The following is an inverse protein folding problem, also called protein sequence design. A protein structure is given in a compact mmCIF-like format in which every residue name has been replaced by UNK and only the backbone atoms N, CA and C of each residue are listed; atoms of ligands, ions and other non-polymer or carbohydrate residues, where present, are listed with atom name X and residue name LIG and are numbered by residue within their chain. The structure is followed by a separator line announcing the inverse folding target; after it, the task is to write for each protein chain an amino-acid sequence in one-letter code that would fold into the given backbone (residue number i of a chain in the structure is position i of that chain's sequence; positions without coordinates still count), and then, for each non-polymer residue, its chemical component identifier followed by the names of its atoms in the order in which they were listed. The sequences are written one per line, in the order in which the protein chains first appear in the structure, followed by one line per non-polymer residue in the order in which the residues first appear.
data_IF_111371718999
#
_entry.id   IF_111371718999
#
_cell.length_a   1.000
_cell.length_b   1.000
_cell.length_c   1.000
_cell.angle_alpha   90.00
_cell.angle_beta   90.00
_cell.angle_gamma   90.00
#
_symmetry.space_group_name_H-M   'P 1'
#
loop_
_entity.id
_entity.type
_entity.pdbx_description
1 polymer ?
#
# COMPACT_ATOMS: atom_id res chain seq x y z
N UNK A 1 20.79 -58.68 -51.92
CA UNK A 1 20.07 -59.36 -50.91
C UNK A 1 19.64 -58.44 -49.80
N UNK A 2 18.48 -57.90 -49.53
CA UNK A 2 17.80 -56.82 -48.76
C UNK A 2 17.92 -57.35 -47.17
N UNK A 3 18.47 -56.63 -46.48
CA UNK A 3 18.35 -56.37 -45.12
C UNK A 3 18.05 -55.18 -44.14
N UNK A 4 17.09 -54.44 -44.29
CA UNK A 4 16.63 -53.16 -43.69
C UNK A 4 16.58 -53.61 -42.31
N UNK A 5 17.18 -52.68 -41.39
CA UNK A 5 16.78 -52.57 -39.93
C UNK A 5 16.83 -50.98 -39.89
N UNK A 6 15.95 -49.91 -39.68
CA UNK A 6 15.51 -48.65 -39.35
C UNK A 6 15.10 -49.11 -37.47
N UNK A 7 16.51 -48.07 -36.87
CA UNK A 7 16.45 -48.06 -35.43
C UNK A 7 15.90 -46.64 -35.31
N UNK A 8 14.47 -46.17 -35.41
CA UNK A 8 14.15 -45.50 -34.21
C UNK A 8 14.83 -44.83 -33.25
N UNK A 9 16.14 -43.86 -32.93
CA UNK A 9 15.92 -43.58 -31.57
C UNK A 9 15.09 -41.88 -31.72
N UNK A 10 13.93 -41.82 -31.35
CA UNK A 10 13.43 -40.88 -31.13
C UNK A 10 13.59 -40.80 -29.50
N UNK A 11 14.64 -40.19 -29.00
CA UNK A 11 15.11 -39.69 -27.79
C UNK A 11 14.51 -38.39 -27.43
N UNK A 12 13.02 -38.60 -26.86
CA UNK A 12 12.34 -37.66 -26.83
C UNK A 12 13.17 -36.66 -25.99
N UNK A 13 12.58 -35.35 -26.84
CA UNK A 13 13.42 -34.10 -25.83
C UNK A 13 11.73 -34.16 -25.14
N UNK A 14 12.04 -34.46 -24.07
CA UNK A 14 11.15 -34.05 -22.50
C UNK A 14 11.85 -32.67 -22.35
N UNK A 15 10.48 -31.68 -23.02
CA UNK A 15 10.51 -30.68 -23.11
C UNK A 15 10.40 -30.45 -21.21
N UNK A 16 11.42 -29.64 -20.73
CA UNK A 16 11.80 -28.61 -19.69
C UNK A 16 10.73 -27.70 -20.23
N UNK A 17 9.48 -27.53 -19.69
CA UNK A 17 8.25 -26.62 -19.46
C UNK A 17 8.52 -26.28 -18.08
N UNK A 18 9.43 -25.06 -17.95
CA UNK A 18 9.68 -24.14 -16.87
C UNK A 18 8.28 -24.51 -15.90
N UNK A 19 8.44 -25.40 -14.82
CA UNK A 19 7.50 -25.14 -13.81
C UNK A 19 6.76 -24.00 -13.52
N UNK A 20 6.14 -23.04 -14.25
CA UNK A 20 5.37 -21.92 -13.79
C UNK A 20 5.12 -22.19 -12.41
N UNK A 21 5.66 -21.63 -11.57
CA UNK A 21 5.19 -21.53 -10.11
C UNK A 21 3.97 -20.40 -10.51
N UNK A 22 2.80 -21.31 -9.89
CA UNK A 22 1.46 -20.04 -10.08
C UNK A 22 1.74 -19.27 -8.56
N UNK A 23 1.23 -18.22 -9.60
CA UNK A 23 1.71 -17.09 -9.02
C UNK A 23 0.51 -16.94 -7.68
N UNK A 24 1.30 -17.09 -6.49
CA UNK A 24 0.18 -17.15 -5.30
C UNK A 24 -0.86 -15.97 -5.43
N UNK A 25 -2.43 -15.98 -5.73
CA UNK A 25 -3.02 -14.92 -5.69
C UNK A 25 -2.83 -13.85 -4.77
N UNK A 26 -2.74 -12.85 -4.88
CA UNK A 26 -2.69 -11.91 -3.58
C UNK A 26 -3.50 -12.30 -2.68
N UNK A 27 -3.42 -12.05 -1.70
CA UNK A 27 -4.35 -12.42 -0.28
C UNK A 27 -5.36 -10.86 -0.59
N UNK A 28 -6.70 -11.27 -0.34
CA UNK A 28 -7.67 -10.10 -0.32
C UNK A 28 -8.52 -10.29 1.38
N UNK A 29 -9.36 -8.94 1.33
CA UNK A 29 -10.04 -8.61 2.25
C UNK A 29 -11.28 -7.91 2.10
N UNK A 30 -12.39 -8.50 1.88
CA UNK A 30 -13.52 -7.48 1.41
C UNK A 30 -13.88 -6.85 3.14
N UNK A 31 -13.52 -6.20 3.66
CA UNK A 31 -13.21 -5.42 4.50
C UNK A 31 -12.74 -4.05 4.28
N UNK A 32 -11.72 -4.75 3.04
CA UNK A 32 -10.69 -3.52 2.67
C UNK A 32 -9.27 -3.81 3.35
N UNK A 33 -8.11 -3.41 2.42
CA UNK A 33 -7.01 -3.31 2.74
C UNK A 33 -6.35 -2.63 3.72
N UNK A 34 -6.49 -2.82 5.30
CA UNK A 34 -5.43 -1.75 6.36
C UNK A 34 -4.18 -1.62 5.88
N UNK A 35 -3.47 -2.26 5.36
CA UNK A 35 -2.14 -1.92 5.11
C UNK A 35 -1.89 -0.71 3.80
N UNK A 36 -3.16 -0.67 2.83
CA UNK A 36 -2.93 0.08 1.78
C UNK A 36 -3.36 1.10 2.11
N UNK A 37 -4.67 1.41 3.00
CA UNK A 37 -5.09 2.62 3.55
C UNK A 37 -3.71 2.94 4.02
N UNK A 38 -3.17 2.33 5.32
CA UNK A 38 -1.67 3.69 5.85
C UNK A 38 -1.19 3.61 4.86
N UNK A 39 -0.74 3.19 3.77
CA UNK A 39 0.09 3.66 2.75
C UNK A 39 -0.30 5.28 2.30
N UNK A 40 -1.77 5.20 1.94
CA UNK A 40 -2.24 6.56 1.17
C UNK A 40 -2.25 7.52 2.23
N UNK A 41 -3.09 6.96 3.71
CA UNK A 41 -3.03 8.41 4.22
C UNK A 41 -1.16 8.43 4.93
N UNK A 42 -0.46 7.86 5.14
CA UNK A 42 0.96 8.21 5.40
C UNK A 42 1.30 9.00 3.94
N UNK A 43 1.29 9.07 3.05
CA UNK A 43 1.64 10.18 1.51
C UNK A 43 0.68 11.17 1.68
N UNK A 44 -0.30 11.10 2.32
CA UNK A 44 -1.68 12.15 2.11
C UNK A 44 -0.86 13.43 3.30
N UNK A 45 -0.43 12.58 4.42
CA UNK A 45 0.36 13.40 5.05
C UNK A 45 1.69 13.85 4.96
N UNK A 46 2.80 13.17 4.07
CA UNK A 46 4.11 14.13 3.81
C UNK A 46 3.61 14.93 3.04
N UNK A 47 2.55 14.54 1.98
CA UNK A 47 2.52 15.72 1.17
C UNK A 47 1.93 16.99 1.74
N UNK A 48 1.27 17.07 3.16
CA UNK A 48 0.37 17.86 3.73
C UNK A 48 1.60 18.88 4.61
N UNK A 49 2.50 17.81 5.10
CA UNK A 49 3.76 18.40 5.58
C UNK A 49 4.58 19.40 5.03
N UNK A 50 4.27 18.88 3.62
CA UNK A 50 5.41 19.19 2.66
C UNK A 50 4.77 21.12 2.16
N UNK A 51 3.61 21.07 1.84
CA UNK A 51 3.20 22.21 0.87
C UNK A 51 2.02 22.92 1.81
N UNK A 52 1.69 22.51 3.04
CA UNK A 52 0.84 23.31 3.89
C UNK A 52 1.02 23.57 5.39
N UNK A 53 2.51 23.34 6.03
CA UNK A 53 2.63 22.83 7.32
C UNK A 53 1.92 23.74 8.30
N UNK A 54 1.85 24.76 8.13
CA UNK A 54 1.09 25.50 8.85
C UNK A 54 -0.46 25.70 8.82
N UNK A 55 -1.23 26.18 7.61
CA UNK A 55 -2.10 26.29 7.27
C UNK A 55 -3.04 25.23 7.70
N UNK A 56 -2.87 24.17 7.77
CA UNK A 56 -3.60 22.68 7.96
C UNK A 56 -3.38 22.36 9.21
N UNK A 57 -2.66 22.87 9.96
CA UNK A 57 -2.10 21.87 11.34
C UNK A 57 -2.72 20.88 11.94
N UNK A 58 -3.93 22.00 12.15
CA UNK A 58 -5.10 20.85 12.89
C UNK A 58 -5.71 19.39 12.33
N UNK A 59 -5.51 20.20 10.77
CA UNK A 59 -6.25 18.91 9.85
C UNK A 59 -4.85 17.74 9.84
N UNK A 60 -3.69 18.47 10.23
CA UNK A 60 -2.66 17.33 10.10
C UNK A 60 -2.28 16.40 11.06
N UNK A 61 -2.53 17.54 12.17
CA UNK A 61 -2.72 16.12 13.20
C UNK A 61 -4.28 15.63 13.69
N UNK A 62 -5.08 15.54 13.54
CA UNK A 62 -5.83 14.91 13.18
C UNK A 62 -5.79 13.48 12.76
N UNK A 63 -5.05 13.69 11.18
CA UNK A 63 -4.78 12.75 9.93
C UNK A 63 -3.66 11.69 10.91
N UNK A 64 -2.78 12.55 11.41
CA UNK A 64 -1.58 11.38 11.90
C UNK A 64 -2.28 10.63 13.18
N UNK A 65 -3.44 11.46 14.11
CA UNK A 65 -3.85 10.77 14.84
C UNK A 65 -4.99 9.15 14.45
N UNK A 66 -5.14 9.45 13.24
CA UNK A 66 -6.15 7.83 12.41
C UNK A 66 -4.35 7.47 11.68
N UNK A 67 -3.47 7.65 11.28
CA UNK A 67 -2.37 7.04 11.42
C UNK A 67 -1.81 6.53 12.20
N UNK A 68 -1.56 6.89 13.64
CA UNK A 68 -1.92 5.58 14.33
C UNK A 68 -2.79 4.58 14.75
N UNK A 69 -3.90 5.31 14.47
CA UNK A 69 -4.90 4.02 14.85
C UNK A 69 -4.91 2.94 13.96
N UNK A 70 -3.85 3.14 12.71
CA UNK A 70 -3.85 1.84 11.54
C UNK A 70 -2.77 1.22 12.12
N UNK A 71 -1.26 1.92 12.23
CA UNK A 71 -0.36 1.46 12.84
C UNK A 71 -0.16 0.12 14.51
N UNK A 72 -0.80 1.07 15.49
CA UNK A 72 -1.67 0.29 16.09
C UNK A 72 -2.31 -0.75 15.78
N UNK A 73 -2.73 -0.71 14.42
CA UNK A 73 -3.68 -2.29 14.14
C UNK A 73 -2.30 -3.40 13.86
N UNK A 74 -2.07 -2.63 12.25
CA UNK A 74 -0.86 -3.99 12.00
C UNK A 74 0.08 -4.18 13.06
N UNK A 75 0.89 -3.48 13.94
CA UNK A 75 1.90 -3.87 14.89
C UNK A 75 0.81 -5.23 16.01
N UNK A 76 -0.75 -4.85 16.17
CA UNK A 76 -1.31 -5.88 16.41
C UNK A 76 -1.79 -7.20 16.09
N UNK A 77 -1.97 -7.07 14.71
CA UNK A 77 -2.13 -8.18 14.01
C UNK A 77 -1.08 -8.86 12.51
N UNK A 78 0.08 -8.39 12.95
CA UNK A 78 1.18 -8.66 12.37
C UNK A 78 2.36 -8.57 12.96
N UNK A 79 3.61 -9.44 12.58
CA UNK A 79 5.09 -9.43 12.79
C UNK A 79 5.71 -8.14 12.77
N UNK A 80 5.20 -7.05 11.94
CA UNK A 80 5.50 -5.36 12.01
C UNK A 80 5.89 -4.85 13.51
N UNK A 81 7.12 -4.16 13.70
CA UNK A 81 7.30 -3.48 14.33
C UNK A 81 7.30 -1.99 14.92
N UNK A 82 6.69 -1.28 15.47
CA UNK A 82 6.27 0.41 15.72
C UNK A 82 7.61 1.11 15.12
N UNK A 83 8.51 0.70 14.67
CA UNK A 83 10.00 1.27 14.67
C UNK A 83 10.06 1.08 12.99
N UNK A 84 9.10 -0.57 12.23
CA UNK A 84 9.72 -0.17 10.97
C UNK A 84 8.15 0.53 10.44
N UNK A 85 7.39 0.94 11.12
CA UNK A 85 6.51 1.93 10.43
C UNK A 85 6.77 3.07 10.16
N UNK A 86 7.54 3.47 11.66
CA UNK A 86 8.15 4.84 11.64
C UNK A 86 9.04 5.32 10.34
N UNK A 87 10.13 4.21 10.50
CA UNK A 87 11.16 4.39 9.50
C UNK A 87 10.62 4.49 7.88
N UNK A 88 9.36 3.47 8.01
CA UNK A 88 8.75 3.63 6.54
C UNK A 88 8.13 5.28 6.21
N UNK A 89 7.59 5.55 7.47
CA UNK A 89 6.72 7.02 6.73
C UNK A 89 7.92 8.21 7.15
N UNK A 90 9.10 8.00 7.85
CA UNK A 90 9.90 8.40 7.49
C UNK A 90 10.62 8.85 6.14
N UNK A 91 10.80 7.49 5.04
CA UNK A 91 11.00 7.76 4.01
C UNK A 91 10.30 8.14 3.14
N UNK A 92 8.52 8.19 3.26
CA UNK A 92 7.80 8.60 2.90
C UNK A 92 7.91 9.76 2.80
N UNK A 93 8.26 10.37 3.89
CA UNK A 93 8.14 12.33 4.15
C UNK A 93 9.40 12.51 3.50
N UNK A 94 10.48 12.17 3.52
CA UNK A 94 11.86 12.19 2.47
C UNK A 94 11.84 12.23 1.17
N UNK A 95 10.74 11.04 0.59
CA UNK A 95 10.82 11.17 -0.78
C UNK A 95 9.61 12.81 -1.29
N UNK A 96 8.69 12.96 -0.51
CA UNK A 96 7.81 13.75 -0.64
C UNK A 96 8.56 15.12 -0.29
N UNK A 97 9.27 15.50 0.68
CA UNK A 97 9.93 16.88 0.41
C UNK A 97 10.84 16.62 -0.87
N UNK A 98 12.03 15.63 -1.42
CA UNK A 98 11.93 16.14 -2.89
C UNK A 98 11.98 16.28 -3.68
N UNK A 99 10.13 15.96 -4.03
CA UNK A 99 9.22 16.02 -4.65
C UNK A 99 8.56 17.34 -4.83
N UNK A 100 8.90 18.53 -3.34
CA UNK A 100 8.09 19.52 -3.07
C UNK A 100 7.85 20.07 -4.39
N UNK A 101 8.19 20.76 -5.26
CA UNK A 101 8.14 21.77 -6.60
C UNK A 101 6.86 20.60 -7.48
N UNK A 102 6.73 19.26 -7.86
CA UNK A 102 5.62 18.60 -8.24
C UNK A 102 4.56 18.24 -7.46
N UNK A 103 4.65 18.02 -5.95
CA UNK A 103 3.58 17.61 -5.19
C UNK A 103 2.89 18.82 -4.61
N UNK A 104 3.16 20.09 -4.36
CA UNK A 104 2.86 21.17 -3.84
C UNK A 104 2.25 22.30 -5.36
N UNK A 105 2.52 21.41 -6.64
CA UNK A 105 1.48 22.52 -7.39
C UNK A 105 -0.06 21.99 -7.51
N UNK A 106 -0.83 23.11 -7.44
CA UNK A 106 -2.58 22.95 -7.28
C UNK A 106 -3.17 21.63 -7.76
N UNK A 107 -2.89 21.37 -9.32
CA UNK A 107 -2.83 20.50 -10.36
C UNK A 107 -2.34 19.00 -10.24
N UNK A 108 -1.16 19.13 -8.89
CA UNK A 108 -0.43 17.71 -9.10
C UNK A 108 -1.18 16.39 -7.96
N UNK A 109 -1.39 15.67 -8.76
CA UNK A 109 -1.99 14.73 -8.11
C UNK A 109 -2.44 14.45 -6.54
N UNK A 110 -0.36 14.44 -5.79
CA UNK A 110 -0.66 15.24 -4.74
C UNK A 110 -1.29 15.46 -3.82
N UNK A 111 -1.45 17.27 -4.28
CA UNK A 111 -2.44 17.85 -3.62
C UNK A 111 -3.56 17.55 -4.27
N UNK A 112 -4.02 16.80 -5.24
CA UNK A 112 -5.58 17.18 -5.32
C UNK A 112 -6.18 16.07 -4.51
N UNK A 113 -5.45 14.80 -4.16
CA UNK A 113 -5.77 13.91 -3.54
C UNK A 113 -6.05 14.82 -1.98
N UNK A 114 -4.43 15.05 -1.19
CA UNK A 114 -4.62 15.98 -0.01
C UNK A 114 -6.21 16.43 0.02
N UNK A 115 -5.97 17.72 -0.92
CA UNK A 115 -7.42 18.27 -0.87
C UNK A 115 -8.75 17.72 -0.81
N UNK A 116 -8.64 16.65 -1.66
CA UNK A 116 -9.98 15.78 -1.51
C UNK A 116 -10.33 15.54 0.10
N UNK A 117 -8.91 14.63 0.62
CA UNK A 117 -9.08 14.14 2.26
C UNK A 117 -9.64 14.88 3.11
N UNK A 118 -8.69 16.39 3.01
CA UNK A 118 -9.17 17.70 3.72
C UNK A 118 -10.28 17.80 3.55
N UNK A 119 -11.05 17.91 2.71
CA UNK A 119 -12.34 18.39 2.71
C UNK A 119 -13.56 17.28 2.79
N UNK A 120 -13.18 16.30 3.20
CA UNK A 120 -14.00 15.16 3.85
C UNK A 120 -14.62 15.99 5.34
N UNK A 121 -16.09 15.70 5.55
CA UNK A 121 -15.95 15.69 7.60
C UNK A 121 -15.34 14.75 7.85
N UNK A 122 -14.89 14.94 8.86
CA UNK A 122 -14.00 14.42 9.83
C UNK A 122 -14.38 13.11 11.02
N UNK A 123 -15.96 13.44 11.31
CA UNK A 123 -16.91 12.26 10.98
C UNK A 123 -17.15 11.57 10.34
N UNK A 124 -16.82 11.75 9.12
CA UNK A 124 -16.84 10.39 7.92
C UNK A 124 -15.86 9.67 8.01
N UNK A 125 -14.49 10.73 8.10
CA UNK A 125 -13.35 10.07 8.26
C UNK A 125 -13.37 8.90 9.50
N UNK A 126 -13.53 9.43 10.94
CA UNK A 126 -13.61 8.78 12.06
C UNK A 126 -14.02 7.34 11.38
N UNK A 127 -15.52 7.21 11.36
CA UNK A 127 -16.34 6.30 10.88
C UNK A 127 -15.86 5.20 9.63
N UNK A 128 -15.35 5.70 9.11
CA UNK A 128 -14.73 4.74 8.00
C UNK A 128 -13.88 4.08 8.78
N UNK A 129 -12.80 4.67 9.81
CA UNK A 129 -11.70 4.24 10.45
C UNK A 129 -12.09 3.21 11.24
N UNK A 130 -13.25 3.58 11.60
CA UNK A 130 -14.21 2.93 12.74
C UNK A 130 -14.32 0.94 12.27
N UNK A 131 -15.13 1.59 10.96
CA UNK A 131 -15.02 0.44 10.57
C UNK A 131 -14.14 -0.37 9.30
N UNK A 132 -12.91 0.23 9.54
CA UNK A 132 -11.62 -0.82 8.52
C UNK A 132 -11.12 -1.43 9.73
N UNK A 133 -10.74 -1.15 11.17
CA UNK A 133 -10.16 -1.60 12.13
C UNK A 133 -10.90 -2.23 13.16
N UNK A 134 -12.53 -2.45 12.62
CA UNK A 134 -13.40 -3.17 13.50
C UNK A 134 -12.84 -4.33 14.14
N UNK A 135 -12.45 -5.25 13.04
CA UNK A 135 -11.95 -6.77 13.24
C UNK A 135 -10.35 -6.86 13.25
N UNK A 136 -9.99 -7.56 14.21
CA UNK A 136 -8.60 -7.99 14.41
C UNK A 136 -8.69 -9.05 13.01
N UNK A 137 -7.55 -8.85 12.20
CA UNK A 137 -6.98 -9.68 11.06
C UNK A 137 -5.46 -9.18 10.29
N UNK A 138 -5.23 -10.13 9.41
CA UNK A 138 -3.82 -9.70 8.53
C UNK A 138 -4.15 -8.59 8.02
N UNK A 139 -3.31 -7.30 8.01
CA UNK A 139 -3.15 -6.11 7.56
C UNK A 139 -2.40 -6.32 5.99
N UNK A 140 -3.47 -6.89 5.09
CA UNK A 140 -3.31 -7.08 3.68
C UNK A 140 -3.06 -5.52 3.17
N UNK A 141 -2.52 -5.39 2.02
CA UNK A 141 -2.76 -4.22 1.04
C UNK A 141 -3.56 -4.29 -0.63
N UNK A 142 -4.52 -5.53 -0.44
CA UNK A 142 -5.07 -5.65 -1.40
C UNK A 142 -6.60 -6.31 -0.88
N UNK A 143 -7.74 -5.94 -1.44
CA UNK A 143 -7.88 -5.15 -2.45
C UNK A 143 -7.60 -3.34 -2.05
N UNK A 144 -6.97 -2.59 -2.59
CA UNK A 144 -7.20 -1.22 -2.26
C UNK A 144 -8.08 -0.38 -3.11
N UNK A 145 -8.49 0.17 -2.20
CA UNK A 145 -10.41 0.74 -2.64
C UNK A 145 -10.55 0.63 -4.19
#
# INVERSE_FOLDING_TARGET
MLKRWIGLCLLGLATFLPRHALAEQPKSDPRGAVLCAWMIYTEIEAVGETCSPEQDRDFLVFLQSQIDRIKAFIVRNSDTTPSALEDQQRRVREIAAKRRSASCQPEGDGMQLYSSIRSLDRRQIIAEMDKLLEVDREPLASPCL
#
